data_IF_171634893839
#
_entry.id   IF_171634893839
#
_cell.length_a   1.000
_cell.length_b   1.000
_cell.length_c   1.000
_cell.angle_alpha   90.00
_cell.angle_beta   90.00
_cell.angle_gamma   90.00
#
_symmetry.space_group_name_H-M   'P 1'
#
loop_
_entity.id
_entity.type
_entity.pdbx_description
1 polymer ?
#
# COMPACT_ATOMS: atom_id res chain seq x y z
N UNK A 1 -54.86 -63.01 -1.52
CA UNK A 1 -54.18 -64.38 -1.42
C UNK A 1 -52.44 -64.16 -1.30
N UNK A 2 -51.94 -65.62 -0.96
CA UNK A 2 -51.16 -65.91 0.06
C UNK A 2 -49.53 -65.36 -0.75
N UNK A 3 -48.83 -65.78 0.49
CA UNK A 3 -47.40 -65.24 0.56
C UNK A 3 -46.38 -66.19 -0.19
N UNK A 4 -45.12 -65.47 -0.31
CA UNK A 4 -44.10 -65.94 -0.16
C UNK A 4 -43.21 -65.57 -1.10
N UNK A 5 -41.79 -64.80 -0.72
CA UNK A 5 -40.78 -65.15 -0.71
C UNK A 5 -39.53 -66.32 -1.07
N UNK A 6 -38.35 -66.26 -1.63
CA UNK A 6 -37.24 -66.96 -2.18
C UNK A 6 -37.04 -67.08 -3.46
N UNK A 7 -36.12 -66.92 -4.25
CA UNK A 7 -34.38 -66.75 -3.39
C UNK A 7 -33.54 -67.54 -4.56
N UNK A 8 -32.42 -66.81 -4.52
CA UNK A 8 -30.75 -67.21 -4.97
C UNK A 8 -30.74 -67.65 -6.83
N UNK A 9 -29.34 -67.13 -6.62
CA UNK A 9 -28.18 -67.88 -7.10
C UNK A 9 -28.34 -68.14 -9.23
N UNK A 10 -26.77 -67.70 -9.92
CA UNK A 10 -25.90 -67.80 -9.96
C UNK A 10 -25.29 -67.27 -10.83
N UNK A 11 -23.88 -66.54 -10.80
CA UNK A 11 -22.80 -66.24 -11.68
C UNK A 11 -23.24 -66.74 -13.76
N UNK A 12 -22.61 -65.99 -14.31
CA UNK A 12 -20.97 -65.63 -14.57
C UNK A 12 -20.39 -64.38 -14.98
N UNK A 13 -18.97 -64.04 -14.57
CA UNK A 13 -18.43 -62.75 -15.32
C UNK A 13 -18.20 -62.58 -16.37
N UNK A 14 -17.82 -61.34 -17.06
CA UNK A 14 -16.94 -61.20 -17.77
C UNK A 14 -16.82 -59.80 -18.02
N UNK A 15 -16.09 -59.13 -17.55
CA UNK A 15 -14.82 -58.24 -17.69
C UNK A 15 -15.04 -57.13 -19.09
N UNK A 16 -14.77 -55.57 -18.65
CA UNK A 16 -14.80 -54.47 -19.43
C UNK A 16 -15.24 -52.94 -19.03
N UNK A 17 -13.89 -52.42 -18.21
CA UNK A 17 -13.90 -51.27 -17.79
C UNK A 17 -15.09 -49.95 -18.26
N UNK A 18 -15.58 -49.44 -17.63
CA UNK A 18 -15.04 -48.11 -16.42
C UNK A 18 -15.04 -47.66 -16.66
N UNK A 19 -16.06 -46.04 -16.64
CA UNK A 19 -15.97 -44.41 -16.93
C UNK A 19 -17.33 -44.38 -15.78
N UNK A 20 -16.73 -43.87 -14.81
CA UNK A 20 -17.93 -43.27 -14.16
C UNK A 20 -17.10 -42.10 -12.91
N UNK A 21 -17.71 -40.92 -13.74
CA UNK A 21 -17.82 -39.71 -12.85
C UNK A 21 -18.14 -40.36 -11.18
N UNK A 22 -17.26 -40.13 -10.63
CA UNK A 22 -17.57 -39.88 -8.99
C UNK A 22 -17.78 -38.45 -8.61
N UNK A 23 -18.59 -37.66 -8.29
CA UNK A 23 -18.93 -36.42 -8.09
C UNK A 23 -19.15 -36.67 -6.55
N UNK A 24 -17.11 -36.29 -5.99
CA UNK A 24 -17.16 -36.14 -4.80
C UNK A 24 -17.72 -34.19 -4.20
N UNK A 25 -18.23 -34.36 -4.10
CA UNK A 25 -18.72 -33.04 -2.78
C UNK A 25 -17.32 -32.74 -2.00
N UNK A 26 -16.43 -31.95 -2.15
CA UNK A 26 -15.68 -31.38 -1.49
C UNK A 26 -16.52 -30.19 -0.25
N UNK A 27 -16.59 -30.01 0.96
CA UNK A 27 -16.58 -29.30 1.51
C UNK A 27 -15.14 -28.88 1.77
N UNK A 28 -14.93 -27.17 1.46
CA UNK A 28 -13.29 -27.02 1.47
C UNK A 28 -14.07 -26.30 3.01
N UNK A 29 -13.59 -26.99 3.67
CA UNK A 29 -13.19 -26.18 5.62
C UNK A 29 -12.21 -25.66 5.13
N UNK A 30 -11.48 -24.39 4.28
CA UNK A 30 -10.17 -23.96 4.33
C UNK A 30 -9.86 -23.24 5.76
N UNK A 31 -9.88 -24.53 6.35
CA UNK A 31 -8.71 -23.88 7.11
C UNK A 31 -7.38 -23.58 6.84
N UNK A 32 -6.61 -22.61 7.44
CA UNK A 32 -5.61 -22.08 7.13
C UNK A 32 -4.53 -23.14 6.81
N UNK A 33 -3.94 -23.15 5.60
CA UNK A 33 -2.82 -24.11 5.56
C UNK A 33 -1.80 -23.60 6.08
N UNK A 34 -1.28 -24.06 7.13
CA UNK A 34 0.04 -23.74 8.06
C UNK A 34 0.62 -24.70 6.90
N UNK A 35 1.63 -23.67 6.46
CA UNK A 35 2.46 -24.32 5.90
C UNK A 35 3.69 -25.11 6.70
N UNK A 36 3.63 -26.27 6.24
CA UNK A 36 4.93 -27.06 6.80
C UNK A 36 6.56 -26.51 6.78
N UNK A 37 6.56 -25.64 8.05
CA UNK A 37 7.60 -24.36 8.56
C UNK A 37 9.10 -25.13 7.31
N UNK A 38 9.10 -24.34 6.40
CA UNK A 38 10.64 -24.44 5.34
C UNK A 38 11.80 -24.02 6.10
N UNK A 39 12.44 -24.89 6.47
CA UNK A 39 13.43 -25.06 7.20
C UNK A 39 14.87 -25.05 6.63
N UNK A 40 15.61 -23.75 6.85
CA UNK A 40 16.71 -23.59 5.85
C UNK A 40 17.24 -22.34 5.90
N UNK A 41 18.26 -22.21 5.19
CA UNK A 41 19.03 -20.76 5.04
C UNK A 41 18.24 -19.80 3.69
N UNK A 42 18.17 -18.61 3.98
CA UNK A 42 17.25 -18.11 2.68
C UNK A 42 17.97 -16.58 2.57
N UNK A 43 18.27 -16.42 1.42
CA UNK A 43 19.56 -15.12 1.13
C UNK A 43 18.39 -14.29 0.70
N UNK A 44 18.69 -12.77 1.96
CA UNK A 44 18.24 -11.73 1.90
C UNK A 44 19.35 -10.97 1.32
N UNK A 45 19.15 -9.90 0.26
CA UNK A 45 20.31 -8.62 0.31
C UNK A 45 21.18 -8.91 0.29
N UNK A 46 21.90 -10.54 -0.10
CA UNK A 46 23.30 -10.98 -0.05
C UNK A 46 23.32 -10.98 1.71
N UNK A 47 22.69 -11.51 2.42
CA UNK A 47 22.75 -11.67 3.66
C UNK A 47 21.92 -13.40 3.62
N UNK A 48 22.95 -14.17 4.71
CA UNK A 48 22.14 -15.65 4.29
C UNK A 48 21.89 -15.11 6.14
N UNK A 49 20.48 -15.69 6.27
CA UNK A 49 19.55 -15.94 7.03
C UNK A 49 19.43 -17.04 7.26
N UNK A 50 18.58 -17.56 8.94
CA UNK A 50 18.25 -19.02 8.98
C UNK A 50 16.63 -18.48 9.25
N UNK A 51 15.69 -19.58 8.19
CA UNK A 51 14.87 -19.69 8.60
C UNK A 51 13.96 -20.46 8.99
N UNK A 52 13.14 -20.48 10.51
CA UNK A 52 13.31 -21.39 11.27
C UNK A 52 11.42 -21.19 11.83
N UNK A 53 10.53 -22.00 11.34
CA UNK A 53 9.44 -22.51 11.37
C UNK A 53 8.62 -20.95 10.85
N UNK A 54 8.54 -20.66 9.84
CA UNK A 54 8.50 -19.52 8.80
C UNK A 54 8.88 -18.15 9.68
N UNK A 55 10.05 -18.28 10.35
CA UNK A 55 10.39 -17.10 11.11
C UNK A 55 11.83 -16.90 10.88
N UNK A 56 11.95 -15.48 10.06
CA UNK A 56 13.40 -15.67 10.45
C UNK A 56 14.00 -15.50 11.85
N UNK A 57 15.38 -15.38 11.59
CA UNK A 57 16.43 -15.80 12.54
C UNK A 57 17.70 -14.92 12.33
N UNK A 58 17.70 -14.22 13.22
CA UNK A 58 18.84 -12.60 13.35
C UNK A 58 19.81 -13.08 14.35
N UNK A 59 21.08 -12.94 14.27
CA UNK A 59 21.95 -13.14 15.54
C UNK A 59 21.81 -11.52 16.47
N UNK A 60 21.75 -10.60 15.96
CA UNK A 60 21.35 -9.11 16.72
C UNK A 60 20.20 -8.63 15.91
N UNK A 61 19.77 -7.48 17.16
CA UNK A 61 18.98 -6.12 16.45
C UNK A 61 19.91 -5.41 15.48
N UNK A 62 21.11 -5.15 15.52
CA UNK A 62 21.98 -4.14 14.50
C UNK A 62 21.98 -4.97 13.20
N UNK A 63 21.90 -6.82 13.04
CA UNK A 63 21.76 -6.90 11.44
C UNK A 63 19.95 -7.08 11.24
N UNK A 64 19.45 -6.66 11.79
CA UNK A 64 17.92 -6.51 11.48
C UNK A 64 17.66 -4.95 11.07
N UNK A 65 18.49 -3.98 11.71
CA UNK A 65 18.81 -2.53 11.37
C UNK A 65 19.11 -2.44 10.43
N UNK A 66 19.97 -3.28 9.95
CA UNK A 66 21.04 -3.64 8.57
C UNK A 66 20.40 -3.85 7.59
N UNK A 67 19.49 -4.83 7.53
CA UNK A 67 19.00 -4.83 6.28
C UNK A 67 17.32 -4.43 6.65
N UNK A 68 16.69 -3.66 7.32
CA UNK A 68 15.65 -2.80 6.92
C UNK A 68 16.27 -1.04 6.48
N UNK A 69 18.01 -1.34 7.08
CA UNK A 69 18.14 0.20 6.03
C UNK A 69 18.71 0.14 5.02
N UNK A 70 19.19 -0.97 3.98
CA UNK A 70 19.63 -1.66 3.22
C UNK A 70 18.27 -1.57 2.27
N UNK A 71 17.21 -2.00 2.94
CA UNK A 71 15.69 -2.13 2.13
C UNK A 71 15.33 -0.73 1.53
N UNK A 72 15.31 0.15 2.49
CA UNK A 72 15.61 1.60 2.08
C UNK A 72 16.03 2.24 1.38
N UNK A 73 17.19 2.24 1.37
CA UNK A 73 18.43 2.82 0.43
C UNK A 73 18.41 2.19 -0.39
N UNK A 74 18.00 0.45 -1.04
CA UNK A 74 17.99 0.17 -2.26
C UNK A 74 16.54 0.48 -3.01
N UNK A 75 15.78 0.73 -2.51
CA UNK A 75 14.44 1.01 -3.18
C UNK A 75 14.56 2.59 -3.57
N UNK A 76 15.47 3.40 -3.00
CA UNK A 76 15.51 5.06 -3.51
C UNK A 76 17.03 5.21 -4.54
N UNK A 77 17.27 4.01 -5.12
CA UNK A 77 18.40 4.32 -6.29
C UNK A 77 17.60 3.56 -7.62
N UNK A 78 17.50 4.52 -8.73
CA UNK A 78 17.48 4.28 -10.00
C UNK A 78 18.85 4.45 -10.79
N UNK A 79 18.38 3.64 -12.07
CA UNK A 79 19.31 3.64 -12.84
C UNK A 79 19.29 4.99 -14.25
N UNK A 80 20.41 5.16 -14.48
CA UNK A 80 20.28 6.24 -15.43
C UNK A 80 19.94 6.21 -16.85
N UNK A 81 18.76 6.73 -17.18
CA UNK A 81 18.36 7.14 -18.33
C UNK A 81 18.40 7.94 -18.93
N UNK A 82 19.42 8.73 -19.88
CA UNK A 82 19.55 10.30 -20.07
C UNK A 82 19.50 11.13 -19.27
N UNK A 83 19.34 12.56 -19.31
CA UNK A 83 19.34 13.64 -18.25
C UNK A 83 18.35 13.50 -17.07
N UNK A 84 17.42 12.56 -17.10
CA UNK A 84 16.10 12.68 -15.72
C UNK A 84 16.88 11.40 -15.34
N UNK A 85 16.89 11.69 -13.91
CA UNK A 85 16.98 10.80 -12.70
C UNK A 85 15.48 10.12 -12.39
N UNK A 86 14.96 9.30 -12.53
CA UNK A 86 13.39 8.31 -12.54
C UNK A 86 13.58 7.84 -11.55
N UNK A 87 13.32 8.36 -10.14
CA UNK A 87 13.43 7.38 -8.95
C UNK A 87 11.98 6.15 -9.02
N UNK A 88 12.07 5.29 -8.81
CA UNK A 88 11.20 4.49 -8.38
C UNK A 88 10.86 3.80 -7.07
N UNK A 89 10.14 4.28 -5.94
CA UNK A 89 9.94 4.52 -4.82
C UNK A 89 9.22 3.19 -4.81
N UNK A 90 9.80 1.84 -4.75
CA UNK A 90 9.17 0.49 -4.61
C UNK A 90 9.23 0.11 -3.24
N UNK A 91 9.18 1.16 -2.29
CA UNK A 91 9.12 0.58 -0.75
C UNK A 91 7.60 -0.13 -0.76
N UNK A 92 6.79 -0.10 -1.53
CA UNK A 92 5.61 -0.80 -1.72
C UNK A 92 5.24 -2.03 -2.62
N UNK A 93 6.64 -2.50 -2.86
CA UNK A 93 6.75 -4.05 -3.32
C UNK A 93 7.02 -4.77 -2.04
N UNK A 94 6.35 -6.29 -2.47
CA UNK A 94 7.07 -6.92 -1.77
C UNK A 94 8.28 -7.66 -2.03
N UNK A 95 8.67 -8.43 -1.18
CA UNK A 95 10.39 -8.95 -1.12
C UNK A 95 10.41 -10.21 -1.75
N UNK A 96 9.26 -11.09 -1.62
CA UNK A 96 9.62 -11.95 -1.78
C UNK A 96 10.49 -13.65 -1.48
N UNK A 97 10.86 -13.34 -0.03
CA UNK A 97 11.82 -14.36 0.13
C UNK A 97 11.24 -15.95 -0.02
N UNK A 98 11.93 -16.58 -0.86
CA UNK A 98 11.34 -18.13 -0.91
C UNK A 98 11.04 -18.69 0.29
N UNK A 99 10.04 -19.17 0.43
CA UNK A 99 9.16 -19.89 1.29
C UNK A 99 9.25 -19.40 2.71
N UNK A 100 9.23 -17.79 2.60
CA UNK A 100 9.08 -16.98 3.46
C UNK A 100 7.81 -16.06 3.22
N UNK A 101 6.45 -15.90 3.98
CA UNK A 101 5.48 -15.08 3.65
C UNK A 101 5.59 -14.18 4.84
N UNK A 102 5.77 -12.85 4.57
CA UNK A 102 6.09 -11.78 5.65
C UNK A 102 4.53 -10.95 5.87
N UNK A 103 4.38 -10.75 6.61
CA UNK A 103 3.64 -9.56 7.68
C UNK A 103 2.88 -8.46 6.54
N UNK A 104 4.17 -8.11 5.74
CA UNK A 104 3.74 -7.18 4.53
C UNK A 104 3.36 -7.51 3.33
N UNK A 105 3.29 -9.35 3.09
CA UNK A 105 2.87 -9.66 2.31
C UNK A 105 1.57 -10.29 2.44
N UNK A 106 0.84 -10.40 3.79
CA UNK A 106 0.02 -10.87 3.86
C UNK A 106 -1.38 -9.41 4.04
N UNK A 107 -0.43 -8.45 4.17
CA UNK A 107 -1.26 -6.73 3.80
C UNK A 107 -1.54 -6.99 2.67
N UNK A 108 -1.06 -6.65 1.95
CA UNK A 108 -0.37 -6.85 0.45
C UNK A 108 -2.13 -7.61 -0.13
N UNK A 109 -2.15 -8.97 0.12
CA UNK A 109 -3.31 -9.67 -0.05
C UNK A 109 -4.64 -9.27 0.18
N UNK A 110 -4.70 -8.56 1.73
CA UNK A 110 -5.56 -8.38 1.71
C UNK A 110 -5.78 -7.06 1.44
N UNK A 111 -5.00 -6.14 0.82
CA UNK A 111 -5.64 -5.14 -0.05
C UNK A 111 -6.66 -5.51 -1.28
N UNK A 112 -5.87 -6.22 -1.83
CA UNK A 112 -6.18 -6.72 -3.20
C UNK A 112 -7.43 -7.63 -3.16
N UNK A 113 -8.13 -8.19 -2.24
CA UNK A 113 -9.05 -8.99 -1.66
C UNK A 113 -10.36 -8.52 -1.29
N UNK A 114 -9.73 -7.30 -0.52
CA UNK A 114 -10.87 -5.91 0.39
C UNK A 114 -12.03 -5.64 -0.71
N UNK A 115 -12.25 -5.58 -1.65
CA UNK A 115 -13.11 -4.86 -2.66
C UNK A 115 -14.33 -6.20 -2.64
N UNK A 116 -13.60 -7.44 -2.69
CA UNK A 116 -14.71 -8.57 -2.77
C UNK A 116 -15.14 -9.11 -1.66
N UNK A 117 -15.18 -8.63 -0.46
CA UNK A 117 -15.69 -8.84 0.56
C UNK A 117 -15.92 -7.64 1.38
N UNK A 118 -15.43 -6.75 1.46
CA UNK A 118 -16.34 -5.18 2.01
C UNK A 118 -17.91 -4.73 1.30
N UNK A 119 -17.66 -5.28 -0.43
CA UNK A 119 -18.99 -5.23 -1.09
C UNK A 119 -20.24 -6.32 -1.05
N UNK A 120 -20.34 -7.28 0.08
CA UNK A 120 -21.22 -7.71 0.54
C UNK A 120 -21.73 -7.78 1.89
N UNK A 121 -22.70 -8.33 2.36
CA UNK A 121 -23.12 -8.82 3.46
C UNK A 121 -22.24 -10.13 4.12
N UNK A 122 -21.83 -9.74 5.63
CA UNK A 122 -21.03 -10.60 6.05
C UNK A 122 -19.41 -10.58 5.86
N UNK A 123 -19.38 -10.20 4.35
CA UNK A 123 -17.93 -10.13 4.08
C UNK A 123 -16.77 -9.19 4.93
N UNK A 124 -17.21 -8.23 5.36
CA UNK A 124 -15.99 -7.53 6.40
C UNK A 124 -15.47 -9.00 7.51
N UNK A 125 -16.20 -9.84 8.58
CA UNK A 125 -16.05 -10.66 9.09
C UNK A 125 -15.37 -11.53 8.81
N UNK A 126 -15.81 -12.33 7.57
CA UNK A 126 -14.91 -12.99 6.87
C UNK A 126 -13.43 -12.91 6.45
N UNK A 127 -13.31 -11.33 6.02
CA UNK A 127 -12.38 -10.71 5.37
C UNK A 127 -11.26 -10.66 7.11
N UNK A 128 -11.76 -9.81 8.68
CA UNK A 128 -10.68 -10.03 9.09
C UNK A 128 -10.32 -11.09 10.29
N UNK A 129 -11.47 -12.11 9.83
CA UNK A 129 -11.21 -13.40 9.77
C UNK A 129 -10.27 -14.33 9.21
N UNK A 130 -9.76 -14.41 7.99
CA UNK A 130 -8.75 -14.59 6.98
C UNK A 130 -7.85 -13.72 7.12
N UNK A 131 -7.80 -12.26 7.47
CA UNK A 131 -6.63 -11.39 7.96
C UNK A 131 -6.33 -10.71 9.02
N UNK A 132 -6.41 -12.22 9.94
CA UNK A 132 -6.54 -11.60 11.34
C UNK A 132 -5.04 -11.50 12.07
N UNK A 133 -4.10 -11.41 11.44
CA UNK A 133 -2.63 -11.02 11.58
C UNK A 133 -2.61 -9.39 11.22
N UNK A 134 -3.52 -9.02 10.80
CA UNK A 134 -3.85 -7.17 10.72
C UNK A 134 -4.54 -6.67 11.57
N UNK A 135 -3.74 -5.36 11.99
CA UNK A 135 -5.26 -4.14 12.94
C UNK A 135 -6.41 -3.98 12.02
N UNK A 136 -7.01 -3.63 13.05
CA UNK A 136 -8.77 -3.48 12.72
C UNK A 136 -8.80 -2.34 13.36
N UNK A 137 -9.24 -1.42 13.43
CA UNK A 137 -9.02 -0.28 14.48
C UNK A 137 -11.07 0.00 14.74
N UNK A 138 -11.74 -0.56 13.76
CA UNK A 138 -13.14 -0.47 13.66
C UNK A 138 -13.55 1.20 14.34
N UNK A 139 -13.06 2.04 14.41
CA UNK A 139 -13.09 3.52 14.63
C UNK A 139 -13.97 4.25 13.85
N UNK A 140 -14.97 4.50 14.20
CA UNK A 140 -15.78 5.62 14.08
C UNK A 140 -16.37 5.02 12.55
N UNK A 141 -16.40 5.10 11.53
CA UNK A 141 -16.72 4.59 10.27
C UNK A 141 -15.65 4.39 8.89
N UNK A 142 -13.93 4.20 10.29
CA UNK A 142 -13.29 3.59 9.23
C UNK A 142 -13.25 1.86 10.08
N UNK A 143 -13.02 1.42 8.77
CA UNK A 143 -13.08 -0.82 8.93
C UNK A 143 -11.92 -0.70 8.19
N UNK A 144 -10.99 -0.05 7.55
CA UNK A 144 -9.51 -0.76 7.01
C UNK A 144 -8.68 -1.58 7.82
N UNK A 145 -7.97 -2.14 7.10
CA UNK A 145 -6.96 -2.92 7.22
C UNK A 145 -5.95 -2.66 7.48
N UNK A 146 -4.91 -2.79 8.71
CA UNK A 146 -3.78 -2.08 8.89
C UNK A 146 -2.23 -2.72 9.13
N UNK A 147 -0.73 -2.58 8.58
CA UNK A 147 -0.64 -3.03 9.24
C UNK A 147 0.09 -2.92 11.25
N UNK A 148 0.20 -3.46 11.52
CA UNK A 148 0.25 -3.79 13.26
C UNK A 148 1.67 -3.21 13.96
N UNK A 149 2.52 -2.63 12.64
CA UNK A 149 3.74 -2.22 12.74
C UNK A 149 4.12 -0.63 11.95
N UNK A 150 4.47 0.44 12.73
CA UNK A 150 4.59 1.43 11.95
C UNK A 150 5.40 1.26 11.23
N UNK A 151 6.73 0.65 10.75
CA UNK A 151 7.76 0.77 9.30
C UNK A 151 7.21 -0.10 8.89
N UNK A 152 6.75 -0.41 7.35
CA UNK A 152 6.33 -1.04 6.16
C UNK A 152 7.56 -1.99 5.87
N UNK A 153 9.18 -1.31 6.00
CA UNK A 153 10.27 -1.94 5.99
C UNK A 153 10.21 -3.04 6.32
N UNK A 154 10.01 -2.73 8.06
CA UNK A 154 10.55 -3.47 8.95
C UNK A 154 9.29 -5.09 8.51
N UNK A 155 7.90 -4.63 8.70
CA UNK A 155 7.16 -5.80 8.13
C UNK A 155 7.27 -6.64 7.02
N UNK A 156 8.04 -6.33 5.94
CA UNK A 156 8.72 -7.22 5.26
C UNK A 156 9.75 -8.76 5.94
N UNK A 157 10.11 -8.51 7.10
CA UNK A 157 11.18 -9.35 7.83
C UNK A 157 10.31 -10.10 9.11
N UNK A 158 9.16 -9.38 8.92
CA UNK A 158 8.28 -10.38 10.26
C UNK A 158 7.39 -11.67 10.09
N UNK A 159 7.24 -12.21 10.49
CA UNK A 159 6.28 -13.50 9.93
C UNK A 159 4.82 -13.02 10.28
N UNK A 160 3.57 -13.85 10.10
CA UNK A 160 2.23 -13.33 10.03
C UNK A 160 1.83 -12.82 11.64
N UNK A 161 2.43 -13.52 12.81
CA UNK A 161 2.03 -12.97 13.56
C UNK A 161 3.37 -11.34 14.41
N UNK A 162 3.89 -11.15 13.61
CA UNK A 162 4.51 -9.98 13.78
C UNK A 162 5.70 -10.60 14.55
N UNK A 163 6.88 -11.13 14.59
CA UNK A 163 7.58 -12.08 15.39
C UNK A 163 8.58 -11.96 14.13
N UNK A 164 10.07 -12.19 14.87
CA UNK A 164 11.09 -12.27 14.06
C UNK A 164 11.84 -13.00 15.39
N UNK A 165 13.08 -14.37 15.23
CA UNK A 165 13.80 -14.58 16.30
C UNK A 165 15.19 -13.66 16.36
N UNK A 166 15.64 -13.23 17.17
CA UNK A 166 17.17 -12.56 17.45
C UNK A 166 17.71 -13.13 18.48
N UNK A 167 19.12 -13.33 18.37
CA UNK A 167 19.59 -14.11 19.75
C UNK A 167 19.40 -15.46 20.24
N UNK A 168 18.31 -15.96 19.12
CA UNK A 168 17.43 -17.72 20.24
C UNK A 168 16.21 -16.91 20.53
N UNK A 169 16.05 -15.63 20.70
CA UNK A 169 14.57 -15.32 21.55
C UNK A 169 13.64 -15.07 20.22
N UNK A 170 12.33 -15.51 20.44
CA UNK A 170 11.40 -14.57 19.58
C UNK A 170 10.85 -13.32 20.34
N UNK A 171 10.91 -12.29 19.04
CA UNK A 171 11.20 -11.10 19.48
C UNK A 171 9.04 -10.79 18.94
N UNK A 172 8.50 -9.45 19.76
CA UNK A 172 7.21 -8.94 18.32
C UNK A 172 7.46 -7.93 18.43
N UNK A 173 7.18 -7.36 16.97
CA UNK A 173 7.53 -6.00 16.82
C UNK A 173 6.57 -5.33 16.53
N UNK A 174 5.08 -5.90 16.45
CA UNK A 174 4.09 -5.46 16.58
C UNK A 174 3.84 -3.80 17.82
N UNK A 175 3.54 -2.47 17.08
CA UNK A 175 4.14 -1.72 17.76
C UNK A 175 2.82 -0.45 17.60
N UNK A 176 1.74 -1.05 16.98
CA UNK A 176 0.55 0.01 16.44
C UNK A 176 -0.73 -1.13 17.33
N UNK A 177 -1.70 -0.41 18.12
CA UNK A 177 -2.78 -1.39 19.29
C UNK A 177 -3.82 -0.24 19.15
N UNK A 178 -3.55 0.96 18.61
CA UNK A 178 -4.84 1.79 19.09
C UNK A 178 -4.84 2.97 17.72
N UNK A 179 -5.67 3.72 17.15
CA UNK A 179 -6.09 4.24 16.17
C UNK A 179 -5.43 5.89 16.19
N UNK A 180 -4.82 5.97 17.18
CA UNK A 180 -4.28 7.28 17.70
C UNK A 180 -2.74 7.14 16.87
N UNK A 181 -2.26 6.02 17.26
CA UNK A 181 -0.99 5.67 16.59
C UNK A 181 -1.00 5.59 14.61
N UNK A 182 -2.12 5.27 14.40
CA UNK A 182 -2.36 5.41 13.17
C UNK A 182 -2.86 7.06 12.64
N UNK A 183 -3.71 7.91 13.44
CA UNK A 183 -3.32 9.24 12.99
C UNK A 183 -2.18 9.79 13.33
N UNK A 184 -1.17 9.67 14.13
CA UNK A 184 -0.16 9.99 14.16
C UNK A 184 0.92 9.71 13.04
N UNK A 185 0.90 8.57 12.44
CA UNK A 185 1.47 7.92 11.88
C UNK A 185 0.88 8.90 9.98
N UNK A 186 -0.10 9.21 10.20
CA UNK A 186 -0.76 10.16 8.88
C UNK A 186 -1.43 8.98 8.44
N UNK A 187 -1.93 7.76 8.82
CA UNK A 187 -2.49 6.38 7.84
C UNK A 187 -4.07 6.91 8.28
N UNK A 188 -4.58 7.70 8.70
CA UNK A 188 -5.93 8.01 9.01
C UNK A 188 -6.74 9.42 8.08
N UNK A 189 -7.86 9.07 7.89
CA UNK A 189 -8.21 10.34 6.50
C UNK A 189 -8.16 11.87 7.97
N UNK A 190 -8.15 12.83 7.29
CA UNK A 190 -8.35 14.32 8.01
C UNK A 190 -9.61 14.76 8.40
N UNK A 191 -10.15 15.06 9.46
CA UNK A 191 -11.87 15.08 10.33
C UNK A 191 -12.06 16.14 9.49
N UNK A 192 -11.73 17.22 8.94
CA UNK A 192 -12.76 17.76 7.95
C UNK A 192 -12.53 17.32 6.64
N UNK A 193 -14.01 16.50 6.30
CA UNK A 193 -14.89 16.27 5.22
C UNK A 193 -15.19 17.35 4.50
N UNK A 194 -15.20 17.43 2.88
CA UNK A 194 -15.52 18.18 2.20
C UNK A 194 -16.47 17.28 0.97
N UNK A 195 -17.70 17.63 0.97
CA UNK A 195 -18.76 16.36 0.02
C UNK A 195 -19.43 17.47 -1.36
N UNK A 196 -18.35 16.53 -2.65
CA UNK A 196 -18.50 17.07 -3.51
C UNK A 196 -20.30 16.70 -4.70
N UNK A 197 -20.78 17.33 -4.28
CA UNK A 197 -22.14 16.54 -5.73
C UNK A 197 -21.78 16.86 -7.06
N UNK A 198 -22.55 15.72 -7.72
CA UNK A 198 -22.32 15.45 -9.09
C UNK A 198 -23.28 16.49 -9.84
N UNK A 199 -23.97 17.82 -8.66
CA UNK A 199 -24.67 19.00 -9.62
C UNK A 199 -23.75 19.64 -10.48
N UNK A 200 -22.58 19.89 -10.26
CA UNK A 200 -21.64 20.78 -11.08
C UNK A 200 -20.61 20.11 -12.09
N UNK A 201 -20.66 18.65 -12.02
CA UNK A 201 -19.42 18.03 -12.96
C UNK A 201 -19.08 18.90 -14.55
N UNK A 202 -18.53 19.22 -14.69
CA UNK A 202 -18.26 19.87 -15.99
C UNK A 202 -17.80 18.98 -16.79
N UNK A 203 -18.97 18.93 -18.01
CA UNK A 203 -19.12 17.56 -19.07
C UNK A 203 -17.94 17.84 -20.02
N UNK A 204 -17.71 16.61 -20.15
CA UNK A 204 -16.45 15.96 -20.88
C UNK A 204 -16.88 15.83 -21.88
N UNK A 205 -15.70 16.78 -23.02
CA UNK A 205 -15.69 16.39 -24.31
C UNK A 205 -14.07 16.36 -24.84
N UNK A 206 -13.76 15.11 -25.51
CA UNK A 206 -12.50 14.19 -25.89
C UNK A 206 -12.24 15.37 -26.61
N UNK A 207 -10.26 15.46 -26.04
CA UNK A 207 -9.30 14.80 -27.08
C UNK A 207 -7.91 15.00 -26.68
N UNK A 208 -7.41 14.11 -26.93
CA UNK A 208 -5.91 14.02 -26.63
C UNK A 208 -5.01 13.46 -24.98
N UNK A 209 -3.98 12.66 -25.38
CA UNK A 209 -3.64 12.34 -24.21
C UNK A 209 -3.26 12.68 -23.00
N UNK A 210 -3.85 13.54 -22.91
CA UNK A 210 -3.90 14.67 -21.55
C UNK A 210 -4.82 14.99 -21.62
N UNK A 211 -5.79 14.48 -20.50
CA UNK A 211 -7.03 14.94 -20.55
C UNK A 211 -7.83 14.74 -19.21
N UNK A 212 -8.36 16.37 -19.14
CA UNK A 212 -8.63 17.46 -17.95
C UNK A 212 -10.06 17.75 -17.98
N UNK A 213 -11.06 17.10 -17.70
CA UNK A 213 -12.15 17.49 -17.45
C UNK A 213 -12.41 18.49 -16.18
N UNK A 214 -12.96 19.76 -16.70
CA UNK A 214 -13.26 20.59 -15.73
C UNK A 214 -12.45 21.55 -14.65
N UNK A 215 -13.02 21.95 -13.88
CA UNK A 215 -12.25 22.99 -12.59
C UNK A 215 -11.74 22.12 -11.85
N UNK A 216 -10.60 21.80 -11.52
CA UNK A 216 -9.32 21.30 -10.71
C UNK A 216 -10.22 21.32 -8.95
N UNK A 217 -10.33 20.81 -8.44
CA UNK A 217 -10.32 20.22 -6.93
C UNK A 217 -8.81 20.31 -6.28
N UNK A 218 -9.00 21.13 -5.56
CA UNK A 218 -7.67 21.75 -5.07
C UNK A 218 -7.73 20.62 -3.45
N UNK A 219 -6.64 19.87 -3.22
CA UNK A 219 -6.14 18.54 -2.20
C UNK A 219 -5.66 19.14 -1.39
N UNK A 220 -6.06 19.46 -0.29
CA UNK A 220 -5.25 20.39 0.49
C UNK A 220 -4.97 18.94 1.77
N UNK A 221 -3.96 19.22 2.66
CA UNK A 221 -3.29 18.17 3.17
C UNK A 221 -3.90 17.59 4.65
N UNK A 222 -4.79 18.64 5.23
CA UNK A 222 -5.86 19.27 5.89
C UNK A 222 -7.59 18.58 5.70
N UNK A 223 -7.92 18.15 4.47
CA UNK A 223 -9.23 17.92 4.19
C UNK A 223 -9.52 16.76 3.44
N UNK A 224 -10.59 15.93 3.34
CA UNK A 224 -10.48 14.65 2.84
C UNK A 224 -11.99 15.19 2.33
N UNK A 225 -11.90 14.64 0.49
CA UNK A 225 -12.52 14.75 -0.31
C UNK A 225 -13.72 13.75 -0.70
N UNK A 226 -14.83 13.63 -0.39
CA UNK A 226 -15.68 12.80 -0.70
C UNK A 226 -16.39 12.83 -1.74
N UNK A 227 -16.58 11.69 -2.61
CA UNK A 227 -17.45 11.88 -3.98
C UNK A 227 -17.91 10.48 -4.25
N UNK A 228 -19.47 10.27 -4.12
CA UNK A 228 -20.34 9.20 -4.16
C UNK A 228 -19.36 8.71 -2.97
N UNK A 229 -18.99 7.16 -3.43
CA UNK A 229 -18.45 5.96 -2.53
C UNK A 229 -17.07 6.02 -2.20
N UNK A 230 -16.57 7.61 -2.33
CA UNK A 230 -15.61 7.39 -2.78
C UNK A 230 -14.70 8.62 -1.59
N UNK A 231 -12.90 8.31 -0.79
CA UNK A 231 -12.76 9.31 -0.26
C UNK A 231 -11.34 9.79 -0.92
N UNK A 232 -11.15 10.32 -1.10
CA UNK A 232 -9.01 10.99 -1.50
C UNK A 232 -8.58 11.81 -0.69
N UNK A 233 -7.49 11.87 -0.37
CA UNK A 233 -7.16 12.99 0.72
C UNK A 233 -5.63 13.33 0.17
N UNK A 234 -4.35 14.02 0.43
CA UNK A 234 -2.92 14.17 -0.15
C UNK A 234 -2.44 14.15 1.52
N UNK A 235 -0.99 13.99 1.63
CA UNK A 235 -0.15 14.19 2.46
C UNK A 235 0.82 14.77 2.10
N UNK A 236 1.73 15.85 2.67
CA UNK A 236 2.99 16.28 2.13
C UNK A 236 3.76 15.59 2.87
N UNK A 237 5.19 15.23 2.35
CA UNK A 237 6.28 14.82 2.86
C UNK A 237 7.30 15.83 3.33
N UNK A 238 7.74 15.70 4.64
CA UNK A 238 9.08 16.95 5.22
C UNK A 238 10.21 16.73 3.84
N UNK A 239 10.69 18.44 4.11
CA UNK A 239 12.21 18.22 2.92
C UNK A 239 13.22 17.63 3.96
N UNK A 240 13.43 16.33 2.79
CA UNK A 240 14.59 16.39 3.45
C UNK A 240 15.85 16.29 3.38
N UNK A 241 17.79 15.77 2.88
CA UNK A 241 18.51 16.00 2.61
C UNK A 241 19.10 15.00 2.36
N UNK A 242 19.13 13.97 0.86
CA UNK A 242 20.33 12.87 1.09
C UNK A 242 21.60 12.66 0.91
N UNK A 243 22.20 11.73 1.69
CA UNK A 243 23.81 11.41 1.85
C UNK A 243 24.62 12.28 0.39
N UNK A 244 23.74 12.48 -0.64
CA UNK A 244 24.52 13.17 -1.26
C UNK A 244 24.14 14.99 -1.37
N UNK A 245 24.00 15.39 -0.90
CA UNK A 245 23.79 16.58 -0.09
C UNK A 245 22.45 17.18 -1.13
N UNK A 246 21.67 16.69 -1.83
CA UNK A 246 20.39 16.61 -2.66
C UNK A 246 19.23 16.75 -1.87
N UNK A 247 18.21 17.53 -1.86
CA UNK A 247 17.23 17.82 -1.48
C UNK A 247 16.18 16.88 -2.10
N UNK A 248 15.30 16.25 -1.15
CA UNK A 248 14.01 15.43 -1.28
C UNK A 248 12.86 16.35 -0.84
N UNK A 249 11.65 15.71 -1.57
CA UNK A 249 10.42 16.33 -1.05
C UNK A 249 9.42 15.13 -1.93
N UNK A 250 7.99 15.78 -1.34
CA UNK A 250 7.23 14.63 -2.24
C UNK A 250 5.51 14.73 -1.45
N UNK A 251 5.06 14.03 -1.47
CA UNK A 251 3.63 13.87 -1.32
C UNK A 251 2.76 12.24 -1.39
N UNK A 252 1.86 12.07 -0.84
CA UNK A 252 1.39 10.66 -0.65
C UNK A 252 -0.66 11.07 -1.14
N UNK A 253 -0.43 10.44 -2.07
CA UNK A 253 -2.11 10.01 -2.29
C UNK A 253 -2.79 9.18 -1.55
N UNK A 254 -3.73 9.67 -0.72
CA UNK A 254 -4.08 7.90 -0.22
C UNK A 254 -5.97 8.65 -0.59
N UNK A 255 -6.30 7.20 -0.45
CA UNK A 255 -7.45 7.25 -0.75
C UNK A 255 -8.32 5.81 0.01
N UNK A 256 -9.70 6.06 -0.16
CA UNK A 256 -10.98 4.99 0.67
C UNK A 256 -11.86 4.79 -0.12
N UNK A 257 -12.39 3.55 -0.07
CA UNK A 257 -13.79 3.28 -0.62
C UNK A 257 -14.76 3.10 0.40
N UNK A 258 -16.31 3.19 0.24
CA UNK A 258 -17.25 3.22 1.09
C UNK A 258 -17.66 1.39 1.05
N UNK A 259 -17.77 0.57 1.46
CA UNK A 259 -18.62 -0.64 1.48
C UNK A 259 -20.29 -0.99 1.56
N UNK A 260 -20.27 -2.18 1.40
CA UNK A 260 -22.03 -2.23 1.41
C UNK A 260 -22.44 -1.89 2.89
N UNK A 261 -21.51 -2.09 4.30
CA UNK A 261 -22.26 -1.09 5.51
C UNK A 261 -22.10 -0.18 5.88
N UNK A 262 -21.51 0.71 4.46
CA UNK A 262 -21.76 2.01 4.73
C UNK A 262 -20.65 2.53 5.43
N UNK A 263 -19.14 1.69 5.63
CA UNK A 263 -18.20 1.43 6.22
C UNK A 263 -17.09 2.10 5.33
N UNK A 264 -16.26 2.52 5.45
CA UNK A 264 -14.91 3.11 4.72
C UNK A 264 -13.59 2.14 5.38
N UNK A 265 -13.07 2.11 4.10
CA UNK A 265 -12.31 0.82 3.67
C UNK A 265 -11.24 1.10 2.87
N UNK A 266 -9.73 0.79 3.15
CA UNK A 266 -8.27 0.85 2.54
C UNK A 266 -8.57 -0.07 1.15
N UNK A 267 -8.17 0.07 -0.25
CA UNK A 267 -8.26 -0.77 -1.51
C UNK A 267 -7.19 -0.45 -2.49
N UNK A 268 -7.31 -1.28 -3.23
CA UNK A 268 -6.82 -1.35 -4.49
C UNK A 268 -7.07 -0.54 -5.30
N UNK A 269 -6.12 0.85 -5.70
CA UNK A 269 -6.82 1.42 -7.08
C UNK A 269 -5.59 1.70 -8.10
N UNK A 270 -5.64 2.32 -9.14
CA UNK A 270 -4.47 3.41 -10.03
C UNK A 270 -4.91 4.87 -9.90
N UNK A 271 -3.48 5.36 -9.35
CA UNK A 271 -3.40 6.46 -9.38
C UNK A 271 -2.32 6.73 -11.32
N UNK A 272 -2.64 8.25 -11.34
CA UNK A 272 -1.44 8.64 -12.23
C UNK A 272 -1.25 10.15 -11.59
N UNK A 273 0.12 11.07 -11.76
CA UNK A 273 0.68 11.90 -11.20
C UNK A 273 1.32 12.34 -11.84
N UNK A 274 1.60 14.00 -12.58
CA UNK A 274 2.05 14.99 -13.43
C UNK A 274 2.40 15.92 -12.28
N UNK A 275 3.73 16.04 -11.95
CA UNK A 275 3.72 17.18 -10.93
C UNK A 275 5.03 17.96 -11.34
N UNK A 276 5.14 18.95 -11.38
CA UNK A 276 5.59 20.20 -11.68
C UNK A 276 6.41 21.49 -11.01
N UNK A 277 7.26 21.61 -10.67
CA UNK A 277 8.00 22.52 -9.99
C UNK A 277 8.99 24.10 -10.66
N UNK A 278 9.02 25.01 -9.97
CA UNK A 278 9.36 25.65 -10.16
C UNK A 278 8.80 27.34 -10.69
N UNK A 279 9.26 28.49 -11.57
CA UNK A 279 8.53 29.83 -12.30
C UNK A 279 7.77 29.40 -13.19
N UNK A 280 6.94 29.43 -12.74
CA UNK A 280 5.49 29.06 -13.65
C UNK A 280 5.57 27.18 -14.47
N UNK A 281 5.92 26.74 -13.22
CA UNK A 281 6.20 25.07 -13.43
C UNK A 281 6.68 24.62 -14.71
N UNK A 282 7.79 25.23 -14.79
CA UNK A 282 8.62 24.62 -16.62
C UNK A 282 9.60 23.20 -16.37
N UNK A 283 9.25 22.46 -15.06
CA UNK A 283 10.49 21.47 -14.50
C UNK A 283 9.39 20.51 -14.26
N UNK A 284 8.75 19.26 -14.89
CA UNK A 284 8.25 18.10 -14.46
C UNK A 284 9.69 17.07 -13.46
N UNK A 285 8.53 16.88 -12.25
CA UNK A 285 9.84 16.20 -11.39
C UNK A 285 8.77 14.98 -11.02
N UNK A 286 7.77 14.61 -11.32
CA UNK A 286 7.00 13.32 -10.95
C UNK A 286 6.14 13.16 -12.37
N UNK A 287 6.32 12.13 -13.62
CA UNK A 287 5.17 11.56 -14.23
C UNK A 287 4.86 10.19 -14.23
N UNK A 288 4.36 10.00 -13.10
CA UNK A 288 4.32 8.12 -12.82
C UNK A 288 2.74 7.73 -12.53
N UNK A 289 3.01 5.93 -12.95
CA UNK A 289 1.26 5.74 -12.47
C UNK A 289 1.84 4.34 -11.82
N UNK A 290 0.80 4.79 -10.39
CA UNK A 290 1.27 3.64 -9.27
C UNK A 290 -0.08 3.03 -9.50
N UNK A 291 0.40 2.13 -9.21
CA UNK A 291 -0.86 0.53 -9.26
C UNK A 291 -0.50 0.10 -7.91
N UNK A 292 -1.59 0.31 -7.05
CA UNK A 292 -1.42 -0.26 -5.71
C UNK A 292 -2.41 0.23 -4.63
N UNK A 293 -2.67 0.22 -3.41
CA UNK A 293 -3.39 0.37 -2.01
C UNK A 293 -3.48 1.40 -1.59
N UNK A 294 -4.43 2.20 -1.56
CA UNK A 294 -5.00 2.70 0.06
C UNK A 294 -4.00 4.25 -0.24
N UNK A 295 -2.64 4.06 -0.56
CA UNK A 295 -1.67 5.49 -0.42
C UNK A 295 -0.71 5.09 -1.54
N UNK A 296 -0.23 6.42 -2.02
CA UNK A 296 0.40 5.98 -3.36
C UNK A 296 1.47 7.10 -2.82
N UNK A 297 3.08 6.49 -2.44
CA UNK A 297 4.05 8.00 -2.28
C UNK A 297 4.70 8.49 -3.76
N UNK A 298 4.58 9.75 -3.68
CA UNK A 298 5.28 10.20 -5.13
C UNK A 298 6.91 11.44 -4.13
N UNK A 299 8.02 11.04 -4.59
CA UNK A 299 8.78 11.59 -3.94
C UNK A 299 9.95 11.77 -5.35
N UNK A 300 10.59 12.98 -5.20
CA UNK A 300 11.16 13.67 -6.35
C UNK A 300 12.40 14.83 -5.85
N UNK A 301 13.54 14.86 -6.05
CA UNK A 301 14.49 15.56 -5.98
C UNK A 301 14.18 17.28 -6.24
N UNK A 302 13.90 18.30 -5.35
CA UNK A 302 14.03 19.82 -5.37
C UNK A 302 15.51 20.10 -6.38
N UNK A 303 15.30 20.36 -7.64
CA UNK A 303 16.57 20.48 -8.71
C UNK A 303 16.93 22.64 -7.87
N UNK A 304 18.19 23.10 -8.02
CA UNK A 304 18.96 23.61 -7.91
C UNK A 304 18.76 24.91 -9.68
N UNK A 305 17.90 26.02 -8.53
CA UNK A 305 17.35 27.07 -9.66
C UNK A 305 15.81 27.05 -10.00
N UNK A 306 15.23 26.06 -9.45
CA UNK A 306 13.78 26.22 -9.10
C UNK A 306 13.11 26.64 -8.11
N UNK A 307 13.78 27.03 -7.11
CA UNK A 307 13.70 27.63 -5.66
C UNK A 307 13.91 28.92 -5.65
N UNK A 308 13.59 29.87 -5.07
CA UNK A 308 12.76 31.32 -4.70
C UNK A 308 14.32 31.80 -3.12
N UNK A 309 15.24 32.35 -3.41
CA UNK A 309 15.95 32.30 -2.02
C UNK A 309 15.73 33.97 -1.34
N UNK A 310 15.69 33.50 0.11
CA UNK A 310 15.27 34.60 0.99
C UNK A 310 16.46 34.72 2.04
N UNK A 311 17.26 36.02 2.04
CA UNK A 311 18.44 36.00 3.22
C UNK A 311 17.46 36.29 4.33
N UNK A 312 18.01 35.56 5.31
CA UNK A 312 17.59 35.45 7.02
C UNK A 312 18.76 36.24 7.57
N UNK A 313 18.40 36.45 8.83
CA UNK A 313 18.93 37.59 9.89
C UNK A 313 20.04 36.99 9.72
N UNK A 314 20.49 35.17 9.81
CA UNK A 314 21.91 34.76 10.41
C UNK A 314 22.56 35.01 9.13
N UNK A 315 23.71 35.21 9.16
CA UNK A 315 24.62 35.36 7.88
C UNK A 315 24.79 34.14 7.39
N UNK A 316 24.83 34.56 6.22
CA UNK A 316 25.24 32.72 5.08
C UNK A 316 23.93 32.01 5.36
N UNK A 317 22.84 31.71 6.16
CA UNK A 317 21.68 31.18 5.77
C UNK A 317 20.68 31.87 4.84
N UNK A 318 19.88 31.16 3.86
CA UNK A 318 19.03 31.56 3.06
C UNK A 318 17.61 30.59 3.19
N UNK A 319 16.74 31.27 3.37
CA UNK A 319 15.18 30.53 3.03
C UNK A 319 15.28 30.55 1.22
N UNK A 320 14.75 28.93 1.78
CA UNK A 320 14.33 28.52 -0.24
C UNK A 320 12.99 27.76 0.60
N UNK A 321 11.93 28.95 -0.94
CA UNK A 321 10.86 28.34 -0.86
C UNK A 321 10.53 27.77 -2.43
N UNK A 322 10.23 26.55 -2.88
CA UNK A 322 9.77 25.67 -4.22
C UNK A 322 8.30 25.75 -4.18
N UNK A 323 7.70 26.44 -5.70
CA UNK A 323 6.46 26.31 -5.15
C UNK A 323 6.19 25.47 -6.92
N UNK A 324 5.32 25.02 -6.82
CA UNK A 324 4.68 24.07 -7.75
C UNK A 324 3.19 23.66 -8.04
N UNK A 325 3.01 22.21 -8.45
CA UNK A 325 1.34 21.85 -8.58
C UNK A 325 1.72 20.53 -9.00
N UNK A 326 0.81 19.29 -8.55
CA UNK A 326 0.86 18.25 -8.82
C UNK A 326 -0.59 17.93 -9.56
N UNK A 327 -0.90 17.42 -10.70
CA UNK A 327 -2.37 17.23 -11.28
C UNK A 327 -2.30 15.37 -10.98
N UNK A 328 -3.53 15.21 -10.25
CA UNK A 328 -3.59 14.12 -9.60
C UNK A 328 -4.84 13.47 -10.67
N UNK A 329 -4.42 12.31 -11.31
CA UNK A 329 -5.60 11.29 -11.96
C UNK A 329 -6.07 10.31 -10.87
N UNK A 330 -7.15 9.91 -10.56
CA UNK A 330 -7.49 8.38 -9.45
C UNK A 330 -8.68 8.29 -10.01
N UNK A 331 -8.61 6.50 -10.75
CA UNK A 331 -8.98 5.77 -11.52
C UNK A 331 -10.51 5.70 -11.41
N UNK A 332 -11.18 5.46 -9.85
CA UNK A 332 -11.97 5.42 -9.50
C UNK A 332 -13.13 6.63 -9.51
N UNK A 333 -12.09 8.07 -9.40
CA UNK A 333 -12.97 9.00 -9.76
C UNK A 333 -12.14 9.57 -11.03
N UNK A 334 -12.07 9.36 -12.09
CA UNK A 334 -11.88 9.48 -13.39
C UNK A 334 -12.40 10.77 -13.86
N UNK A 335 -13.70 10.71 -13.45
CA UNK A 335 -14.25 12.09 -14.11
C UNK A 335 -14.40 14.12 -13.04
N UNK A 336 -12.99 13.68 -12.73
CA UNK A 336 -12.47 14.48 -11.89
C UNK A 336 -11.05 15.08 -11.90
N UNK A 337 -10.71 15.59 -11.69
CA UNK A 337 -9.44 16.34 -11.81
C UNK A 337 -9.06 17.15 -10.18
N UNK A 338 -7.99 16.44 -9.71
CA UNK A 338 -7.40 16.80 -8.39
C UNK A 338 -6.15 17.61 -8.90
N UNK A 339 -5.55 18.53 -8.53
CA UNK A 339 -4.51 19.26 -8.12
C UNK A 339 -4.06 19.43 -6.10
N UNK A 340 -2.90 19.18 -6.36
CA UNK A 340 -2.08 19.41 -5.27
C UNK A 340 -0.90 20.82 -5.09
N UNK A 341 -1.44 21.50 -4.33
CA UNK A 341 -0.33 22.66 -4.68
C UNK A 341 0.63 22.52 -3.94
N UNK A 342 1.61 22.90 -4.18
CA UNK A 342 3.52 22.40 -4.05
C UNK A 342 4.12 23.52 -2.97
N UNK A 343 4.28 23.58 -2.12
CA UNK A 343 5.05 24.73 -1.67
C UNK A 343 5.78 23.72 -0.55
N UNK A 344 7.21 23.94 -0.44
CA UNK A 344 8.72 23.03 0.10
C UNK A 344 8.87 24.59 0.39
N UNK A 345 9.23 24.47 1.77
CA UNK A 345 10.19 25.78 2.02
C UNK A 345 11.28 25.06 3.29
N UNK A 346 12.38 25.37 2.96
CA UNK A 346 13.88 24.93 3.74
C UNK A 346 14.97 25.66 3.84
N UNK A 347 15.81 25.27 4.91
CA UNK A 347 17.19 26.42 4.80
C UNK A 347 18.50 25.59 4.54
N UNK A 348 19.46 26.56 3.65
CA UNK A 348 20.20 26.28 3.41
C UNK A 348 21.16 27.38 3.45
N UNK A 349 22.68 26.50 3.83
CA UNK A 349 24.15 27.32 4.61
C UNK A 349 24.70 27.75 3.00
N UNK A 350 25.18 28.74 2.99
CA UNK A 350 26.07 29.02 1.44
C UNK A 350 27.22 29.71 1.81
#
# INVERSE_FOLDING_TARGET
MKTKKYLLLTSTLCIGLAFAFVITSCNRDEAIVEQAGNEGLVEIMGVSVELKNNTLTLNSESELQDLVFKLKAYQSVSTRQGSDEVFNNDVNKTLCIDGFKSLYDIFVDAMRDAESYYDREGGYEEFKKKYASLYFPEYGDDYSAYLPVSDPALSKFLNSDGEIIIDGETVNMKNISTYEQLRELGLTPPEEVVIISDEGSPSNTRAGDVFFPGAPFQLLPDKTFQMNNRRIWVTLDDVTVDNNARTKAGFDICFRKKGFLGAWYNHWALTKTYAHIGPQGLRVVDNKTIDGYSSHDHSFFLVNGTEISTPTTTPGYYQKDVYGEAQIYYDALRAYTFIVPLHYRFFRWW
#
